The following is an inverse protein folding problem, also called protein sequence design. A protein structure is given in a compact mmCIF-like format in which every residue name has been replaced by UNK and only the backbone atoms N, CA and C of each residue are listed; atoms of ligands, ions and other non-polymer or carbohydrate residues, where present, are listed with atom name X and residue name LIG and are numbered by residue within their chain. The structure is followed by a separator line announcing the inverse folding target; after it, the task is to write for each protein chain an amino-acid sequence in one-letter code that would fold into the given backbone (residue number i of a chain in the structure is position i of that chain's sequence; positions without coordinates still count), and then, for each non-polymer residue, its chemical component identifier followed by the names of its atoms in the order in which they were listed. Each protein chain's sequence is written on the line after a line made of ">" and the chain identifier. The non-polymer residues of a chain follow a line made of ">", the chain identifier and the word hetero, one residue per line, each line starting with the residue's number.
data_IF_149388292039
#
_entry.id   IF_149388292039
#
_cell.length_a   1.000
_cell.length_b   1.000
_cell.length_c   1.000
_cell.angle_alpha   90.00
_cell.angle_beta   90.00
_cell.angle_gamma   90.00
#
_symmetry.space_group_name_H-M   'P 1'
#
loop_
_entity.id
_entity.type
_entity.pdbx_description
1 polymer ?
#
# COMPACT_ATOMS: atom_id res chain seq x y z
N UNK A 1 11.26 -10.54 -8.01
CA UNK A 1 10.94 -9.39 -7.74
C UNK A 1 9.71 -9.18 -8.84
N UNK A 2 8.53 -8.29 -8.01
CA UNK A 2 7.67 -7.53 -8.67
C UNK A 2 7.61 -5.68 -8.64
N UNK A 3 7.64 -5.18 -9.94
CA UNK A 3 7.46 -3.45 -9.57
C UNK A 3 6.47 -3.29 -10.90
N UNK A 4 5.87 -2.12 -10.61
CA UNK A 4 5.28 -1.36 -11.02
C UNK A 4 6.05 -0.01 -11.57
N UNK A 5 6.20 0.67 -12.71
CA UNK A 5 6.55 1.90 -12.94
C UNK A 5 5.24 2.46 -13.41
N UNK A 6 5.56 3.98 -12.73
CA UNK A 6 4.26 4.92 -13.79
C UNK A 6 4.91 6.55 -13.53
N UNK A 7 4.03 7.14 -13.80
CA UNK A 7 4.92 8.92 -14.09
C UNK A 7 4.75 8.93 -12.71
N UNK A 8 3.18 8.85 -11.92
CA UNK A 8 3.64 9.06 -10.28
C UNK A 8 4.44 8.56 -9.44
N UNK A 9 5.61 7.75 -9.70
CA UNK A 9 6.40 7.11 -9.52
C UNK A 9 6.97 5.41 -9.50
N UNK A 10 7.33 4.70 -8.52
CA UNK A 10 7.69 2.85 -8.50
C UNK A 10 6.62 2.85 -7.30
N UNK A 11 6.36 1.59 -7.44
CA UNK A 11 6.19 -0.09 -6.54
C UNK A 11 6.87 -1.08 -6.72
N UNK A 12 7.39 -1.63 -5.67
CA UNK A 12 8.11 -2.76 -5.81
C UNK A 12 8.15 -3.66 -4.52
N UNK A 13 8.65 -4.93 -5.04
CA UNK A 13 9.04 -5.72 -3.95
C UNK A 13 9.95 -6.58 -4.63
N UNK A 14 11.28 -6.59 -3.81
CA UNK A 14 12.71 -7.50 -3.73
C UNK A 14 12.37 -8.32 -2.61
N UNK A 15 12.88 -9.96 -3.32
CA UNK A 15 13.29 -10.76 -2.00
C UNK A 15 14.74 -11.13 -2.79
N UNK A 16 15.59 -11.50 -1.87
CA UNK A 16 17.40 -11.81 -2.14
C UNK A 16 17.67 -12.10 -0.99
N UNK A 17 19.07 -12.11 -0.65
CA UNK A 17 20.13 -11.86 0.50
C UNK A 17 20.58 -10.73 0.57
N UNK A 18 20.90 -10.17 1.51
CA UNK A 18 21.69 -8.72 1.56
C UNK A 18 22.42 -8.69 0.66
N UNK A 19 23.46 -9.55 -0.03
CA UNK A 19 24.46 -9.07 -1.00
C UNK A 19 24.07 -9.17 -2.27
N UNK A 20 22.91 -9.75 -2.39
CA UNK A 20 21.86 -9.43 -3.62
C UNK A 20 21.07 -8.29 -3.71
N UNK A 21 20.55 -7.51 -2.30
CA UNK A 21 19.66 -6.68 -2.21
C UNK A 21 20.53 -4.99 -2.53
N UNK A 22 21.35 -5.02 -1.67
CA UNK A 22 22.18 -3.99 -1.48
C UNK A 22 22.71 -3.45 -2.55
N UNK A 23 23.05 -3.67 -3.82
CA UNK A 23 23.95 -3.26 -4.79
C UNK A 23 22.57 -2.66 -5.55
N UNK A 24 21.28 -3.31 -5.53
CA UNK A 24 19.98 -2.66 -6.10
C UNK A 24 19.49 -1.73 -5.61
N UNK A 25 19.93 -1.93 -3.79
CA UNK A 25 19.56 -0.39 -3.32
C UNK A 25 20.09 0.52 -3.33
N UNK A 26 21.40 0.45 -3.54
CA UNK A 26 22.08 1.26 -3.96
C UNK A 26 22.14 2.14 -5.13
N UNK A 27 21.89 1.30 -6.57
CA UNK A 27 21.37 1.59 -7.34
C UNK A 27 20.17 3.10 -7.33
N UNK A 28 18.77 1.84 -6.75
CA UNK A 28 17.47 3.08 -6.40
C UNK A 28 18.06 4.61 -5.52
N UNK A 29 18.94 4.37 -4.57
CA UNK A 29 18.99 5.20 -3.54
C UNK A 29 19.95 6.41 -4.85
N UNK A 30 20.55 6.15 -5.80
CA UNK A 30 21.05 7.03 -6.32
C UNK A 30 20.64 7.86 -7.14
N UNK A 31 19.24 7.76 -7.92
CA UNK A 31 18.42 8.18 -8.44
C UNK A 31 17.92 9.45 -7.78
N UNK A 32 17.82 10.82 -8.55
CA UNK A 32 17.54 12.06 -8.13
C UNK A 32 15.93 11.63 -7.75
N UNK A 33 15.82 12.24 -6.55
CA UNK A 33 14.32 11.93 -5.80
C UNK A 33 14.12 10.53 -4.77
N UNK A 34 15.05 9.99 -4.84
CA UNK A 34 15.07 8.27 -4.37
C UNK A 34 15.87 8.17 -3.10
N UNK A 35 17.24 9.21 -3.05
CA UNK A 35 17.74 9.01 -2.19
C UNK A 35 17.43 8.91 -0.56
N UNK A 36 16.15 8.79 0.03
CA UNK A 36 15.49 8.23 0.80
C UNK A 36 14.78 7.25 0.97
N UNK A 37 14.66 6.70 0.03
CA UNK A 37 14.53 5.30 -0.36
C UNK A 37 14.48 4.21 0.83
N UNK A 38 13.23 4.31 1.82
CA UNK A 38 13.59 3.07 2.89
C UNK A 38 12.65 1.77 2.98
N UNK A 39 12.94 1.03 2.05
CA UNK A 39 11.78 -0.20 2.13
C UNK A 39 11.88 -1.10 3.62
N UNK A 40 10.66 -1.27 3.57
CA UNK A 40 10.13 -2.25 4.63
C UNK A 40 10.61 -3.70 4.18
N UNK A 41 10.46 -4.67 5.55
CA UNK A 41 11.85 -5.33 5.41
C UNK A 41 10.95 -6.69 6.21
N UNK A 42 10.88 -7.83 5.67
CA UNK A 42 10.40 -9.05 6.33
C UNK A 42 10.96 -10.25 5.84
N UNK A 43 11.21 -11.13 6.84
CA UNK A 43 12.32 -12.47 6.50
C UNK A 43 11.24 -13.50 6.01
N UNK A 44 11.63 -14.53 5.20
CA UNK A 44 11.26 -16.08 4.68
C UNK A 44 12.20 -17.09 4.76
N UNK A 45 12.09 -18.07 5.20
CA UNK A 45 12.82 -19.05 4.69
C UNK A 45 12.77 -19.70 3.44
N UNK A 46 11.81 -19.14 2.47
CA UNK A 46 11.37 -19.32 1.23
C UNK A 46 11.80 -18.00 -0.02
N UNK A 47 11.71 -18.19 -1.10
CA UNK A 47 11.56 -17.10 -2.05
C UNK A 47 10.43 -16.60 -2.74
N UNK A 48 10.07 -15.95 -2.29
CA UNK A 48 8.18 -15.37 -2.83
C UNK A 48 8.40 -15.41 -4.32
N UNK A 49 9.07 -15.02 -5.51
CA UNK A 49 8.97 -14.87 -6.26
C UNK A 49 9.40 -15.56 -7.42
N UNK A 50 9.08 -15.98 -8.18
CA UNK A 50 9.15 -16.99 -8.87
C UNK A 50 10.24 -16.35 -10.05
N UNK A 51 9.72 -15.37 -10.25
CA UNK A 51 11.02 -14.51 -11.43
C UNK A 51 11.04 -13.07 -11.31
N UNK A 52 11.44 -12.38 -12.10
CA UNK A 52 11.49 -10.54 -12.01
C UNK A 52 10.97 -10.02 -12.58
N UNK A 53 9.88 -9.53 -12.36
CA UNK A 53 8.61 -8.77 -13.34
C UNK A 53 8.36 -7.54 -13.04
N UNK A 54 8.88 -6.06 -14.13
CA UNK A 54 8.63 -5.33 -14.15
C UNK A 54 7.43 -4.87 -15.13
N UNK A 55 6.69 -3.71 -14.93
CA UNK A 55 5.27 -3.26 -15.77
C UNK A 55 5.38 -2.01 -15.78
N UNK A 56 5.42 -1.25 -16.82
CA UNK A 56 5.25 0.35 -16.68
C UNK A 56 3.74 0.43 -17.20
N UNK A 57 3.09 1.06 -16.51
CA UNK A 57 1.94 1.44 -15.82
C UNK A 57 1.26 3.03 -15.95
N UNK A 58 -0.22 3.19 -16.70
CA UNK A 58 -0.44 4.21 -16.23
C UNK A 58 -0.58 5.28 -14.12
N UNK A 59 -0.90 3.93 -13.61
CA UNK A 59 -0.68 4.86 -12.35
C UNK A 59 -0.03 3.02 -11.58
N UNK A 60 0.56 3.09 -10.21
CA UNK A 60 0.81 2.61 -9.81
C UNK A 60 0.71 2.13 -8.53
N UNK A 61 -0.44 2.63 -8.10
CA UNK A 61 -1.81 2.08 -7.49
C UNK A 61 -3.17 2.50 -7.93
N UNK A 62 -3.67 1.54 -9.21
CA UNK A 62 -4.57 2.39 -9.76
C UNK A 62 -6.36 2.59 -9.31
N UNK A 63 -6.19 4.00 -8.78
CA UNK A 63 -7.25 4.41 -8.41
C UNK A 63 -8.54 4.34 -9.33
N UNK A 64 -8.40 4.99 -10.59
CA UNK A 64 -9.24 5.53 -11.55
C UNK A 64 -9.95 6.64 -11.51
N UNK A 65 -9.47 7.51 -10.33
CA UNK A 65 -9.70 8.90 -10.34
C UNK A 65 -8.89 10.06 -10.93
N UNK A 66 -9.65 10.57 -12.02
CA UNK A 66 -8.26 11.39 -12.54
C UNK A 66 -8.04 12.83 -11.69
N UNK A 67 -6.93 13.67 -11.81
CA UNK A 67 -6.84 14.34 -11.05
C UNK A 67 -6.04 14.11 -9.28
N UNK A 68 -6.19 13.32 -8.54
CA UNK A 68 -5.51 12.85 -7.50
C UNK A 68 -4.59 12.58 -7.32
N UNK A 69 -3.34 12.83 -6.71
CA UNK A 69 -1.36 12.60 -6.83
C UNK A 69 -1.33 13.19 -4.98
N UNK A 70 -1.53 11.69 -4.78
CA UNK A 70 -1.03 11.50 -3.62
C UNK A 70 0.35 11.67 -3.20
N UNK A 71 0.99 11.90 -3.91
CA UNK A 71 2.51 12.48 -3.54
C UNK A 71 2.37 14.10 -3.64
N UNK A 72 1.37 14.66 -3.87
CA UNK A 72 1.21 16.26 -3.72
C UNK A 72 0.43 16.28 -2.11
N UNK A 73 -0.55 15.83 -3.21
CA UNK A 73 -1.61 15.94 -1.30
C UNK A 73 -1.96 14.37 -0.95
N UNK A 74 -1.36 14.49 0.46
CA UNK A 74 -1.27 12.90 1.29
C UNK A 74 -2.30 13.67 2.08
N UNK A 75 -2.88 12.91 2.97
CA UNK A 75 -3.97 12.78 3.75
C UNK A 75 -2.99 12.35 4.93
N UNK A 76 -3.52 12.63 6.31
CA UNK A 76 -2.86 12.91 7.50
C UNK A 76 -2.94 11.43 7.68
N UNK A 77 -1.41 11.13 8.61
CA UNK A 77 -1.16 9.63 8.96
C UNK A 77 -1.24 9.67 10.69
N UNK A 78 -1.74 8.58 10.77
CA UNK A 78 -1.76 8.05 12.31
C UNK A 78 -0.58 7.11 12.68
N UNK A 79 -0.35 7.11 13.80
CA UNK A 79 0.86 5.95 14.43
C UNK A 79 0.05 4.51 14.80
N UNK A 80 0.66 3.51 14.18
CA UNK A 80 -0.08 2.12 15.08
C UNK A 80 -0.44 2.47 16.59
N UNK A 81 0.55 3.12 17.83
CA UNK A 81 0.14 3.72 18.78
C UNK A 81 -0.62 4.05 19.41
N UNK A 82 -0.95 5.10 18.37
CA UNK A 82 -1.91 6.29 18.38
C UNK A 82 -2.98 5.95 18.39
N UNK A 83 -3.51 4.85 16.68
CA UNK A 83 -4.45 4.10 16.58
C UNK A 83 -5.10 3.31 17.97
N UNK A 84 -4.05 2.34 18.28
CA UNK A 84 -4.21 1.65 19.12
C UNK A 84 -4.99 2.10 20.27
N UNK A 85 -4.21 3.35 20.83
CA UNK A 85 -4.59 4.60 22.14
C UNK A 85 -6.49 4.77 21.47
N UNK A 86 -6.66 5.20 20.57
CA UNK A 86 -7.78 5.84 20.33
C UNK A 86 -8.99 4.74 19.90
N UNK A 87 -8.26 3.26 20.27
CA UNK A 87 -9.16 2.04 20.07
C UNK A 87 -9.66 1.81 21.46
N UNK A 88 -8.60 1.74 22.22
CA UNK A 88 -8.55 1.23 23.67
C UNK A 88 -9.46 2.69 24.63
N UNK A 89 -9.61 3.88 24.16
CA UNK A 89 -10.98 4.92 24.56
C UNK A 89 -11.55 4.49 23.99
N UNK A 90 -12.32 4.17 22.89
CA UNK A 90 -13.26 4.07 22.69
C UNK A 90 -13.79 5.01 21.50
N UNK A 91 -12.70 6.17 20.84
CA UNK A 91 -13.35 7.44 20.51
C UNK A 91 -14.13 6.96 19.45
N UNK A 92 -15.19 8.14 18.71
CA UNK A 92 -15.68 8.26 17.71
C UNK A 92 -15.23 8.11 16.60
N UNK A 93 -14.34 6.71 15.98
CA UNK A 93 -13.93 6.71 14.93
C UNK A 93 -14.15 5.75 13.81
N UNK A 94 -14.61 5.61 12.34
CA UNK A 94 -14.73 4.85 12.04
C UNK A 94 -13.79 4.14 11.11
N UNK A 95 -13.53 2.83 11.12
CA UNK A 95 -12.14 2.14 10.47
C UNK A 95 -13.26 1.36 9.21
N UNK A 96 -12.27 1.89 8.34
CA UNK A 96 -12.66 1.25 6.64
C UNK A 96 -11.28 0.68 5.86
N UNK A 97 -11.71 -0.51 5.82
CA UNK A 97 -11.05 -1.42 5.05
C UNK A 97 -11.08 -1.28 3.86
N UNK A 98 -10.39 -0.48 3.16
CA UNK A 98 -9.91 -1.08 1.79
C UNK A 98 -9.38 -1.44 0.56
N UNK A 99 -8.92 -3.04 1.57
CA UNK A 99 -8.40 -3.69 0.31
C UNK A 99 -9.77 -4.25 0.10
N UNK A 100 -9.07 -5.35 -1.40
CA UNK A 100 -9.80 -6.38 -2.03
C UNK A 100 -10.75 -7.94 -0.90
N UNK A 101 -11.72 -8.07 -0.99
CA UNK A 101 -12.30 -8.97 -0.29
C UNK A 101 -11.71 -10.12 0.22
N UNK A 102 -10.81 -10.01 -0.54
CA UNK A 102 -9.64 -11.64 -0.24
C UNK A 102 -9.22 -11.42 1.15
N UNK A 103 -8.56 -10.32 1.14
CA UNK A 103 -7.62 -10.02 2.07
C UNK A 103 -8.17 -9.24 3.18
N UNK A 104 -9.41 -8.92 3.57
CA UNK A 104 -10.78 -8.68 4.30
C UNK A 104 -10.28 -10.25 4.89
N UNK A 105 -11.15 -11.07 4.32
CA UNK A 105 -11.37 -12.51 5.02
C UNK A 105 -10.42 -13.33 5.80
N UNK A 106 -9.42 -12.95 5.01
CA UNK A 106 -8.12 -13.78 5.78
C UNK A 106 -7.74 -12.62 7.44
N UNK A 107 -8.50 -11.79 7.53
CA UNK A 107 -8.03 -10.82 8.45
C UNK A 107 -8.47 -9.37 8.69
N UNK A 108 -9.45 -8.98 9.43
CA UNK A 108 -9.48 -7.17 9.42
C UNK A 108 -9.38 -6.68 11.04
N UNK A 109 -10.14 -5.45 10.78
CA UNK A 109 -9.60 -4.93 12.57
C UNK A 109 -11.09 -5.30 12.86
N UNK A 110 -11.28 -5.78 14.01
CA UNK A 110 -12.59 -5.39 14.37
C UNK A 110 -13.43 -4.02 14.51
N UNK A 111 -14.65 -4.42 13.97
CA UNK A 111 -15.78 -2.90 13.80
C UNK A 111 -15.36 -2.74 12.71
N UNK A 112 -14.04 -3.10 11.81
CA UNK A 112 -13.77 -2.38 10.51
C UNK A 112 -14.89 -2.38 8.90
N UNK A 113 -15.09 -1.53 8.86
CA UNK A 113 -16.16 -1.12 7.69
C UNK A 113 -15.66 -1.91 6.53
N UNK A 114 -15.91 -2.76 5.65
CA UNK A 114 -15.88 -3.43 4.63
C UNK A 114 -16.40 -2.60 3.51
N UNK A 115 -15.87 -1.58 2.47
CA UNK A 115 -17.18 -1.61 0.89
C UNK A 115 -17.07 -2.99 -0.01
N UNK A 116 -16.66 -4.12 0.56
CA UNK A 116 -16.81 -5.13 -0.62
C UNK A 116 -16.14 -4.78 -2.21
N UNK A 117 -15.61 -4.37 -2.19
CA UNK A 117 -14.67 -4.07 -3.45
C UNK A 117 -13.81 -5.35 -3.65
N UNK A 118 -13.81 -5.83 -5.34
CA UNK A 118 -12.62 -6.31 -5.78
C UNK A 118 -11.76 -5.89 -6.26
N UNK A 119 -11.64 -4.35 -6.77
CA UNK A 119 -10.57 -3.78 -7.33
C UNK A 119 -10.62 -2.37 -6.18
N UNK A 120 -9.39 -1.96 -6.11
CA UNK A 120 -9.71 -0.49 -5.10
C UNK A 120 -9.91 0.46 -6.13
N UNK A 121 -9.98 0.34 -7.43
CA UNK A 121 -10.15 1.29 -8.18
C UNK A 121 -11.94 1.22 -8.29
N UNK A 122 -12.96 0.30 -7.78
CA UNK A 122 -14.41 0.47 -7.34
C UNK A 122 -14.58 1.21 -5.52
N UNK A 123 -13.53 1.61 -4.73
CA UNK A 123 -13.29 1.94 -3.77
C UNK A 123 -14.53 3.65 -4.00
N UNK A 124 -13.88 4.40 -4.52
CA UNK A 124 -14.79 5.55 -4.91
C UNK A 124 -16.26 5.73 -5.22
N UNK A 125 -16.75 4.32 -5.71
CA UNK A 125 -18.34 4.09 -6.02
C UNK A 125 -18.67 3.53 -4.96
N UNK A 126 -18.18 2.28 -3.97
CA UNK A 126 -18.45 1.79 -3.20
C UNK A 126 -18.56 2.88 -1.82
N UNK A 127 -17.51 3.75 -1.57
CA UNK A 127 -17.96 4.42 -0.34
C UNK A 127 -18.91 5.49 -0.27
N UNK A 128 -19.33 5.94 -1.44
CA UNK A 128 -20.57 6.81 -2.01
C UNK A 128 -21.46 6.26 -1.38
N UNK A 129 -21.92 4.72 -1.00
CA UNK A 129 -22.99 4.05 -0.97
C UNK A 129 -22.84 3.51 0.67
N UNK A 130 -21.66 3.73 1.44
CA UNK A 130 -21.67 3.45 2.64
C UNK A 130 -22.06 4.66 3.75
N UNK A 131 -22.98 3.58 4.10
CA UNK A 131 -23.57 4.57 5.26
C UNK A 131 -22.52 4.73 6.67
N UNK A 132 -21.94 6.48 6.54
CA UNK A 132 -21.29 6.65 7.52
C UNK A 132 -22.17 6.54 9.37
N UNK A 133 -21.94 4.95 9.90
CA UNK A 133 -22.51 4.68 10.63
C UNK A 133 -21.65 5.70 12.02
#
# INVERSE_FOLDING_TARGET
>A
MKSLLAPEGINFFLAGTRPQLDPILAILRSIPGMADLAPKESFSATQPFQRMLVKVKKEIVPFGVEGVDPAREPSPKITARELKTWLDEKRPVTLLDVRNDYEVRLGTFQQALNPKIDNFRDFPAAVRKLDPA
#
